data_IF_371700574966
#
_entry.id   IF_371700574966
#
_cell.length_a   1.000
_cell.length_b   1.000
_cell.length_c   1.000
_cell.angle_alpha   90.00
_cell.angle_beta   90.00
_cell.angle_gamma   90.00
#
_symmetry.space_group_name_H-M   'P 1'
#
loop_
_entity.id
_entity.type
_entity.pdbx_description
1 polymer ?
#
# COMPACT_ATOMS: atom_id res chain seq x y z
N UNK A 1 12.22 -82.37 -1.37
CA UNK A 1 10.59 -83.33 -1.15
C UNK A 1 9.51 -81.48 -1.49
N UNK A 2 9.23 -81.48 -2.51
CA UNK A 2 7.49 -82.19 -2.77
C UNK A 2 6.48 -81.29 -2.44
N UNK A 3 6.10 -80.13 -2.32
CA UNK A 3 4.79 -80.58 -3.29
C UNK A 3 4.20 -79.61 -3.59
N UNK A 4 3.71 -78.96 -4.95
CA UNK A 4 2.51 -79.09 -5.84
C UNK A 4 1.17 -78.88 -5.34
N UNK A 5 0.42 -78.16 -5.16
CA UNK A 5 -1.19 -78.01 -5.43
C UNK A 5 -1.67 -76.31 -5.79
N UNK A 6 -1.94 -76.35 -7.40
CA UNK A 6 -3.37 -76.35 -8.42
C UNK A 6 -4.37 -75.31 -7.75
N UNK A 7 -4.42 -74.30 -8.89
CA UNK A 7 -5.81 -73.97 -9.41
C UNK A 7 -7.06 -74.23 -8.77
N UNK A 8 -7.57 -73.03 -8.90
CA UNK A 8 -8.93 -72.52 -9.39
C UNK A 8 -9.39 -71.67 -10.21
N UNK A 9 -9.88 -71.81 -11.05
CA UNK A 9 -10.25 -70.56 -11.84
C UNK A 9 -11.87 -70.26 -11.32
N UNK A 10 -12.19 -68.94 -11.57
CA UNK A 10 -13.76 -69.00 -10.98
C UNK A 10 -13.93 -67.31 -11.67
N UNK A 11 -15.49 -67.88 -12.73
CA UNK A 11 -15.31 -67.05 -13.66
C UNK A 11 -16.23 -65.38 -12.78
N UNK A 12 -16.15 -64.27 -13.92
CA UNK A 12 -17.06 -63.28 -14.32
C UNK A 12 -18.12 -63.18 -13.62
N UNK A 13 -18.55 -61.84 -13.80
CA UNK A 13 -19.65 -61.29 -13.35
C UNK A 13 -19.73 -59.87 -14.04
N UNK A 14 -19.93 -59.63 -14.94
CA UNK A 14 -20.34 -57.83 -15.50
C UNK A 14 -21.27 -57.04 -14.69
N UNK A 15 -21.18 -56.02 -14.45
CA UNK A 15 -21.44 -55.19 -13.43
C UNK A 15 -21.88 -53.65 -14.29
N UNK A 16 -23.04 -53.85 -15.72
CA UNK A 16 -22.45 -52.41 -15.87
C UNK A 16 -23.23 -51.42 -14.89
N UNK A 17 -22.59 -50.56 -14.31
CA UNK A 17 -22.65 -49.09 -13.90
C UNK A 17 -23.13 -48.48 -14.85
N UNK A 18 -24.26 -47.46 -15.16
CA UNK A 18 -24.51 -46.40 -15.65
C UNK A 18 -24.22 -45.22 -14.81
N UNK A 19 -22.77 -44.75 -14.75
CA UNK A 19 -22.45 -43.51 -14.09
C UNK A 19 -23.78 -42.44 -14.87
N UNK A 20 -24.58 -41.42 -14.32
CA UNK A 20 -24.96 -40.63 -14.71
C UNK A 20 -24.52 -39.21 -14.27
N UNK A 21 -23.59 -38.57 -15.03
CA UNK A 21 -22.80 -37.52 -14.84
C UNK A 21 -23.70 -36.51 -15.08
N UNK A 22 -23.78 -35.74 -13.77
CA UNK A 22 -24.60 -34.58 -13.60
C UNK A 22 -23.49 -33.63 -13.93
N UNK A 23 -23.31 -32.63 -15.35
CA UNK A 23 -22.80 -31.88 -15.17
C UNK A 23 -23.72 -30.40 -15.05
N UNK A 24 -22.90 -30.10 -13.60
CA UNK A 24 -23.08 -29.24 -13.29
C UNK A 24 -22.60 -28.07 -13.91
N UNK A 25 -23.05 -26.93 -14.72
CA UNK A 25 -22.25 -26.41 -15.26
C UNK A 25 -22.48 -24.66 -14.14
N UNK A 26 -21.47 -24.46 -13.49
CA UNK A 26 -21.52 -23.87 -12.61
C UNK A 26 -20.48 -22.77 -13.38
N UNK A 27 -21.35 -21.41 -13.66
CA UNK A 27 -20.86 -20.48 -14.38
C UNK A 27 -20.23 -19.61 -12.93
N UNK A 28 -18.76 -20.40 -13.13
CA UNK A 28 -17.77 -19.50 -12.53
C UNK A 28 -17.28 -18.02 -12.76
N UNK A 29 -17.91 -17.21 -12.37
CA UNK A 29 -17.43 -15.77 -12.50
C UNK A 29 -16.08 -15.34 -12.32
N UNK A 30 -14.79 -15.66 -12.76
CA UNK A 30 -13.73 -15.55 -12.73
C UNK A 30 -13.91 -14.24 -12.46
N UNK A 31 -13.21 -13.97 -10.96
CA UNK A 31 -12.72 -12.68 -10.67
C UNK A 31 -11.29 -12.30 -11.38
N UNK A 32 -11.29 -11.20 -12.06
CA UNK A 32 -9.72 -11.45 -12.57
C UNK A 32 -8.52 -11.11 -11.96
N UNK A 33 -7.86 -12.42 -11.70
CA UNK A 33 -6.82 -12.80 -10.95
C UNK A 33 -5.87 -11.19 -10.62
N UNK A 34 -5.19 -10.69 -12.22
CA UNK A 34 -4.61 -9.68 -11.96
C UNK A 34 -5.38 -8.74 -11.14
N UNK A 35 -6.39 -8.25 -10.70
CA UNK A 35 -7.11 -7.51 -9.96
C UNK A 35 -6.55 -7.39 -8.89
N UNK A 36 -6.73 -8.71 -7.98
CA UNK A 36 -6.15 -9.01 -6.56
C UNK A 36 -5.01 -9.69 -6.42
N UNK A 37 -4.07 -9.81 -7.40
CA UNK A 37 -2.42 -9.70 -7.31
C UNK A 37 -1.81 -7.80 -7.33
N UNK A 38 -2.74 -7.14 -8.15
CA UNK A 38 -2.04 -5.82 -8.15
C UNK A 38 -2.56 -5.03 -7.09
N UNK A 39 -3.72 -5.47 -6.49
CA UNK A 39 -4.17 -5.49 -4.52
C UNK A 39 -2.99 -5.67 -3.38
N UNK A 40 -2.76 -6.81 -3.82
CA UNK A 40 -2.18 -7.52 -2.51
C UNK A 40 -0.59 -7.09 -2.85
N UNK A 41 -0.01 -6.95 -3.66
CA UNK A 41 1.22 -6.50 -4.30
C UNK A 41 1.17 -4.73 -3.74
N UNK A 42 0.71 -4.07 -3.91
CA UNK A 42 0.14 -2.34 -3.38
C UNK A 42 0.39 -2.28 -2.34
N UNK A 43 -0.41 -2.80 -1.72
CA UNK A 43 -0.34 -2.81 -0.03
C UNK A 43 0.95 -3.36 0.36
N UNK A 44 1.60 -4.54 0.07
CA UNK A 44 3.20 -4.81 0.85
C UNK A 44 4.38 -3.74 -0.19
N UNK A 45 3.91 -2.71 -1.05
CA UNK A 45 4.74 -1.65 -1.37
C UNK A 45 4.19 -0.97 -0.50
N UNK A 46 3.09 -0.45 0.54
CA UNK A 46 2.83 0.73 1.32
C UNK A 46 3.54 0.16 2.60
N UNK A 47 3.70 -0.97 2.59
CA UNK A 47 4.19 -1.25 4.55
C UNK A 47 5.49 -1.03 4.15
N UNK A 48 6.09 -1.44 3.74
CA UNK A 48 7.43 -1.08 3.00
C UNK A 48 8.10 -0.17 3.30
N UNK A 49 6.96 1.02 2.21
CA UNK A 49 6.95 2.29 2.57
C UNK A 49 6.86 3.23 3.37
N UNK A 50 5.84 2.74 4.86
CA UNK A 50 5.45 2.99 6.21
C UNK A 50 7.10 2.79 7.19
N UNK A 51 7.46 1.63 6.75
CA UNK A 51 8.51 0.75 7.52
C UNK A 51 9.29 1.44 7.72
N UNK A 52 10.02 1.68 6.23
CA UNK A 52 10.93 2.85 5.97
C UNK A 52 11.15 3.83 6.63
N UNK A 53 9.71 5.00 6.54
CA UNK A 53 9.84 5.82 7.09
C UNK A 53 9.85 5.95 8.72
N UNK A 54 9.22 5.25 8.85
CA UNK A 54 9.39 5.28 10.56
C UNK A 54 10.74 5.03 11.08
N UNK A 55 11.45 4.06 10.76
CA UNK A 55 12.83 4.18 10.59
C UNK A 55 13.43 5.54 10.97
N UNK A 56 13.03 6.72 10.57
CA UNK A 56 13.66 8.01 10.22
C UNK A 56 12.76 8.78 11.76
N UNK A 57 12.00 8.54 12.66
CA UNK A 57 11.30 8.90 13.82
C UNK A 57 12.40 9.47 14.68
N UNK A 58 12.00 10.57 14.66
CA UNK A 58 12.92 11.72 15.85
C UNK A 58 13.88 12.79 14.74
N UNK A 59 14.24 12.31 13.68
CA UNK A 59 15.44 12.78 12.73
C UNK A 59 14.64 14.20 12.30
N UNK A 60 15.62 15.38 12.66
CA UNK A 60 15.35 16.68 12.86
C UNK A 60 14.70 17.72 11.50
N UNK A 61 14.08 18.60 11.52
CA UNK A 61 13.59 19.15 10.72
C UNK A 61 14.47 20.13 10.36
N UNK A 62 14.54 20.46 9.15
CA UNK A 62 15.15 22.00 8.39
C UNK A 62 14.23 22.63 7.61
N UNK A 63 13.69 23.73 7.07
CA UNK A 63 13.08 24.04 6.18
C UNK A 63 14.03 23.90 5.39
N UNK A 64 13.56 24.05 3.90
CA UNK A 64 14.20 23.51 2.83
C UNK A 64 15.29 22.82 2.95
N UNK A 65 15.34 21.68 3.28
CA UNK A 65 16.04 20.88 3.89
C UNK A 65 16.52 19.67 2.40
N UNK A 66 18.15 20.03 1.90
CA UNK A 66 18.15 19.18 0.34
C UNK A 66 17.31 17.74 0.38
N UNK A 67 17.47 17.83 -0.75
CA UNK A 67 16.90 16.24 -1.03
C UNK A 67 18.05 14.93 -1.26
N UNK A 68 17.79 13.95 -0.92
CA UNK A 68 18.71 12.80 -0.67
C UNK A 68 19.71 12.58 0.54
N UNK A 69 19.12 13.82 1.50
CA UNK A 69 20.04 13.36 2.92
C UNK A 69 18.77 12.66 3.46
N UNK A 70 19.80 11.82 4.75
CA UNK A 70 18.63 11.12 5.68
C UNK A 70 18.69 11.60 7.34
N UNK A 71 19.93 12.46 7.67
CA UNK A 71 19.69 13.06 9.08
C UNK A 71 19.11 14.61 9.42
N UNK A 72 18.59 14.69 7.85
CA UNK A 72 17.59 16.08 8.35
C UNK A 72 16.61 16.18 7.43
N UNK A 73 15.03 16.45 7.12
CA UNK A 73 14.17 16.10 6.27
C UNK A 73 13.67 17.98 6.68
N UNK A 74 12.87 18.50 5.51
CA UNK A 74 10.95 18.93 5.14
C UNK A 74 10.07 18.17 4.91
N UNK A 75 9.06 18.48 4.87
CA UNK A 75 8.11 17.35 4.76
C UNK A 75 8.16 16.52 3.17
N UNK A 76 8.51 17.66 2.42
CA UNK A 76 8.49 17.07 0.88
C UNK A 76 9.71 16.37 0.57
N UNK A 77 10.93 16.90 1.19
CA UNK A 77 12.22 15.79 1.16
C UNK A 77 12.36 14.61 2.20
N UNK A 78 11.32 14.61 3.10
CA UNK A 78 11.15 13.79 3.71
C UNK A 78 10.42 12.21 2.89
N UNK A 79 9.03 12.88 2.40
CA UNK A 79 8.20 12.04 1.44
C UNK A 79 9.42 11.89 -0.02
N UNK A 80 10.27 12.37 -0.30
CA UNK A 80 10.47 12.21 -1.44
C UNK A 80 11.65 10.90 -1.22
N UNK A 81 12.51 10.95 -0.10
CA UNK A 81 13.44 9.88 0.37
C UNK A 81 12.82 8.81 0.63
N UNK A 82 11.88 8.85 1.26
CA UNK A 82 11.27 7.59 1.66
C UNK A 82 10.17 6.65 0.54
N UNK A 83 9.56 7.30 -0.36
CA UNK A 83 9.28 6.79 -1.46
C UNK A 83 10.66 6.27 -2.76
N UNK A 84 11.90 7.21 -2.84
CA UNK A 84 13.10 6.47 -3.50
C UNK A 84 13.46 5.69 -3.38
N UNK A 85 13.58 5.05 -2.26
CA UNK A 85 13.72 3.88 -1.39
C UNK A 85 13.48 2.83 -1.89
N UNK A 86 12.30 2.77 -2.63
CA UNK A 86 11.55 1.75 -3.10
C UNK A 86 10.62 2.28 -4.62
N UNK A 87 12.05 2.53 -5.47
CA UNK A 87 11.64 3.16 -6.67
C UNK A 87 11.07 4.27 -7.26
N UNK A 88 10.05 5.16 -6.41
CA UNK A 88 8.97 6.08 -6.46
C UNK A 88 9.72 7.16 -6.47
N UNK A 89 10.10 7.85 -7.69
CA UNK A 89 10.43 9.06 -7.64
C UNK A 89 9.73 9.94 -7.86
N UNK A 90 9.77 11.48 -6.65
CA UNK A 90 8.35 12.24 -6.25
C UNK A 90 9.15 13.65 -6.48
N UNK A 91 8.72 15.03 -6.90
CA UNK A 91 9.13 15.81 -6.91
C UNK A 91 9.35 16.24 -6.17
N UNK A 92 10.33 17.40 -5.86
CA UNK A 92 11.07 18.26 -4.41
C UNK A 92 10.19 18.66 -3.59
N UNK A 93 9.37 19.51 -4.36
CA UNK A 93 8.31 19.99 -3.83
C UNK A 93 6.73 19.32 -3.18
N UNK A 94 6.03 20.03 -2.19
CA UNK A 94 4.90 19.63 -1.47
C UNK A 94 3.74 19.97 -2.75
N UNK A 95 3.41 21.27 -3.65
CA UNK A 95 3.22 21.24 -4.48
C UNK A 95 3.32 20.24 -5.98
N UNK A 96 4.53 20.38 -5.89
CA UNK A 96 4.46 19.57 -7.26
C UNK A 96 4.78 18.03 -7.12
N UNK A 97 4.38 17.48 -5.59
CA UNK A 97 4.24 16.33 -5.35
C UNK A 97 2.53 15.77 -5.61
N UNK A 98 1.80 17.31 -5.29
CA UNK A 98 0.38 17.47 -5.18
C UNK A 98 -0.04 17.09 -6.49
N UNK A 99 0.82 16.85 -7.88
CA UNK A 99 0.58 16.85 -9.00
C UNK A 99 0.91 15.76 -9.90
N UNK A 100 0.97 14.92 -8.82
CA UNK A 100 1.57 13.01 -9.46
C UNK A 100 0.77 12.30 -8.71
N UNK A 101 0.38 11.32 -9.40
CA UNK A 101 -0.09 10.03 -9.31
C UNK A 101 -1.71 10.40 -9.25
N UNK A 102 -2.98 9.52 -8.85
CA UNK A 102 -4.10 9.60 -8.80
C UNK A 102 -4.57 10.34 -7.84
N UNK A 103 -5.65 11.10 -8.00
CA UNK A 103 -6.25 11.84 -7.29
C UNK A 103 -7.00 11.18 -5.93
N UNK A 104 -7.40 11.08 -4.45
CA UNK A 104 -7.85 10.39 -3.86
C UNK A 104 -8.38 10.94 -2.79
N UNK A 105 -10.08 10.55 -2.45
CA UNK A 105 -10.78 11.32 -1.94
C UNK A 105 -10.62 11.11 -0.21
N UNK A 106 -10.85 11.75 0.22
CA UNK A 106 -10.21 12.06 1.77
C UNK A 106 -10.55 10.88 2.62
N UNK A 107 -12.40 10.44 1.81
CA UNK A 107 -12.96 9.23 3.04
C UNK A 107 -12.37 7.86 1.84
N UNK A 108 -11.79 7.62 1.05
CA UNK A 108 -10.91 6.73 0.47
C UNK A 108 -9.49 6.68 0.65
N UNK A 109 -8.78 7.37 1.51
CA UNK A 109 -7.42 7.36 2.07
C UNK A 109 -7.09 5.94 2.14
N UNK A 110 -6.08 5.20 2.17
CA UNK A 110 -5.15 3.99 1.78
C UNK A 110 -3.66 3.82 2.55
N UNK A 111 -3.12 3.37 2.82
CA UNK A 111 -2.12 3.30 3.88
C UNK A 111 -1.13 3.57 2.56
N UNK A 112 -0.26 4.72 2.28
CA UNK A 112 0.77 4.80 1.99
C UNK A 112 0.36 5.78 0.57
N UNK A 113 -0.81 6.68 1.29
CA UNK A 113 -1.15 7.70 0.43
C UNK A 113 -0.84 8.89 0.47
N UNK A 114 -0.04 10.06 -0.28
CA UNK A 114 0.11 11.34 0.28
C UNK A 114 -0.69 12.47 0.50
N UNK A 115 -1.28 13.00 1.80
CA UNK A 115 -1.98 13.95 2.07
C UNK A 115 -1.33 15.49 2.32
N UNK A 116 -1.67 16.30 1.05
CA UNK A 116 -1.49 17.30 1.45
C UNK A 116 -2.69 18.21 2.10
N UNK A 117 -1.93 19.80 2.78
CA UNK A 117 -2.55 20.25 3.60
C UNK A 117 -1.63 22.04 3.12
N UNK A 118 -2.94 23.02 3.17
CA UNK A 118 -2.60 24.39 3.35
C UNK A 118 -2.61 24.98 4.71
N UNK A 119 -2.06 24.47 5.76
CA UNK A 119 -1.58 24.55 7.25
C UNK A 119 -1.93 26.41 7.63
N UNK A 120 -1.74 27.33 6.29
CA UNK A 120 -1.69 28.83 6.81
C UNK A 120 -2.74 29.20 6.27
N UNK A 121 -3.69 28.53 5.34
CA UNK A 121 -5.03 28.73 4.74
C UNK A 121 -4.96 29.70 3.46
N UNK A 122 -3.68 30.30 3.09
CA UNK A 122 -3.27 31.33 2.24
C UNK A 122 -3.75 30.70 0.28
N UNK A 123 -4.36 29.16 0.59
CA UNK A 123 -4.85 28.97 -0.91
C UNK A 123 -3.85 28.34 -1.37
N UNK A 124 -2.58 27.97 -0.95
CA UNK A 124 -1.77 26.94 -1.41
C UNK A 124 -1.30 25.91 -0.41
N UNK A 125 -0.67 24.65 -1.28
CA UNK A 125 -0.34 23.73 -0.21
C UNK A 125 1.10 23.86 0.12
N UNK A 126 1.56 23.65 1.27
CA UNK A 126 2.30 23.81 2.01
C UNK A 126 3.02 22.63 2.86
N UNK A 127 2.27 21.78 2.84
CA UNK A 127 2.48 20.75 3.67
C UNK A 127 2.34 19.52 2.70
N UNK A 128 2.65 18.24 3.21
CA UNK A 128 2.82 16.96 2.61
C UNK A 128 3.09 15.84 4.15
N UNK A 129 2.09 15.23 3.71
CA UNK A 129 2.52 13.62 4.91
C UNK A 129 2.21 12.22 3.81
N UNK A 130 2.25 11.24 4.83
CA UNK A 130 2.13 9.71 3.98
C UNK A 130 0.90 9.36 5.63
N UNK A 131 -0.24 9.12 4.72
CA UNK A 131 -1.06 8.34 5.49
C UNK A 131 -1.01 6.94 6.04
N UNK A 132 -0.29 6.55 6.81
CA UNK A 132 -0.57 5.43 7.31
C UNK A 132 -1.02 4.48 8.28
N UNK A 133 -2.60 4.61 8.01
CA UNK A 133 -3.58 3.66 7.97
C UNK A 133 -4.64 4.16 9.84
N UNK A 134 -5.58 3.86 10.20
CA UNK A 134 -6.09 4.08 11.49
C UNK A 134 -5.78 5.63 12.01
N UNK A 135 -6.42 6.58 10.46
CA UNK A 135 -6.34 7.92 10.82
C UNK A 135 -4.95 8.68 11.26
N UNK A 136 -3.85 8.23 10.80
CA UNK A 136 -2.56 8.89 11.10
C UNK A 136 -1.77 9.18 10.01
N UNK A 137 -1.03 10.10 10.38
CA UNK A 137 -0.15 10.98 9.42
C UNK A 137 1.40 10.05 9.87
N UNK A 138 2.09 10.24 9.05
CA UNK A 138 4.00 9.76 9.48
C UNK A 138 4.19 11.53 8.63
N UNK A 139 4.93 12.31 9.00
CA UNK A 139 5.57 13.17 8.47
C UNK A 139 6.38 14.56 9.43
N UNK A 140 7.06 15.20 8.73
CA UNK A 140 7.80 16.06 9.43
C UNK A 140 7.62 17.47 9.70
N UNK A 141 7.36 18.57 10.24
CA UNK A 141 7.07 19.93 9.79
C UNK A 141 7.44 20.92 10.77
N UNK A 142 8.00 20.64 11.82
CA UNK A 142 8.89 21.84 12.37
C UNK A 142 10.26 21.23 13.42
N UNK A 143 10.85 22.42 13.48
CA UNK A 143 11.94 22.25 14.63
C UNK A 143 11.40 21.53 15.55
N UNK A 144 12.48 20.89 16.57
CA UNK A 144 12.11 20.45 17.65
C UNK A 144 10.82 19.35 17.78
N UNK A 145 10.10 19.02 16.69
CA UNK A 145 9.57 17.91 16.72
C UNK A 145 10.29 16.66 15.98
N UNK A 146 10.79 17.23 14.88
CA UNK A 146 10.95 16.49 13.20
C UNK A 146 10.27 14.82 12.96
N UNK A 147 10.65 14.20 12.12
CA UNK A 147 9.84 13.20 11.96
C UNK A 147 9.16 12.31 13.10
N UNK A 148 7.58 12.69 12.70
CA UNK A 148 6.84 11.91 13.99
C UNK A 148 5.25 11.14 12.98
N UNK A 149 4.82 10.86 14.18
CA UNK A 149 3.36 10.23 13.81
C UNK A 149 2.38 11.13 14.59
N UNK A 150 1.19 11.68 13.51
CA UNK A 150 0.10 12.43 13.87
C UNK A 150 -1.17 12.25 13.76
N UNK A 151 -2.13 11.98 14.54
CA UNK A 151 -3.53 12.24 14.12
C UNK A 151 -3.98 13.13 12.84
N UNK A 152 -4.84 12.01 12.36
CA UNK A 152 -5.13 13.15 11.20
C UNK A 152 -6.80 13.61 11.54
N UNK A 153 -7.67 12.74 11.69
CA UNK A 153 -8.93 13.06 11.97
C UNK A 153 -8.89 13.94 13.20
N UNK A 154 -9.73 15.00 12.77
CA UNK A 154 -10.07 16.50 13.30
C UNK A 154 -8.82 17.09 13.92
N UNK A 155 -7.46 16.88 13.71
CA UNK A 155 -6.17 17.29 13.51
C UNK A 155 -6.31 18.91 12.33
N UNK A 156 -5.06 19.64 12.44
CA UNK A 156 -5.08 21.05 11.70
C UNK A 156 -4.76 20.41 10.51
N UNK A 157 -4.16 18.89 9.96
CA UNK A 157 -3.91 18.52 8.46
C UNK A 157 -5.16 17.95 8.22
N UNK A 158 -6.34 17.53 9.06
CA UNK A 158 -7.72 17.09 8.32
C UNK A 158 -8.61 18.46 7.92
N UNK A 159 -8.33 19.61 8.99
CA UNK A 159 -8.96 21.03 8.72
C UNK A 159 -8.72 21.72 7.72
N UNK A 160 -7.36 21.75 7.18
CA UNK A 160 -6.61 22.25 6.26
C UNK A 160 -6.48 21.46 5.21
N UNK A 161 -7.41 20.31 5.02
CA UNK A 161 -6.96 19.19 3.70
C UNK A 161 -7.15 20.03 2.40
N UNK A 162 -6.42 19.48 1.40
CA UNK A 162 -6.51 19.91 0.44
C UNK A 162 -6.89 19.06 -0.71
N UNK A 163 -5.95 17.78 -0.91
CA UNK A 163 -6.08 16.74 -1.65
C UNK A 163 -5.30 15.89 -1.27
N UNK A 164 -5.37 14.63 -1.94
CA UNK A 164 -4.13 13.11 -1.82
C UNK A 164 -4.16 12.34 -2.76
N UNK A 165 -3.35 11.65 -2.71
CA UNK A 165 -2.41 10.89 -4.12
C UNK A 165 -2.02 10.20 -3.60
N UNK A 166 -2.26 9.01 -4.69
CA UNK A 166 -1.75 7.63 -4.33
C UNK A 166 -1.06 7.58 -5.93
N UNK A 167 0.43 7.30 -5.20
CA UNK A 167 1.64 6.93 -6.44
C UNK A 167 2.18 5.69 -6.52
N UNK A 168 1.73 4.83 -5.57
CA UNK A 168 1.71 3.75 -5.57
C UNK A 168 0.81 2.82 -6.60
N UNK A 169 1.67 2.11 -7.58
CA UNK A 169 0.55 1.47 -8.41
C UNK A 169 0.68 -0.09 -8.53
#
# INVERSE_FOLDING_TARGET
MISTKKSRIGKALLGIAMSLSIAVTGNLLAVPESAHAAAVSNASVADKIIATGKRYLGVRYQYAAPGGRSDVFDCSSFTQYVYKKHGINLPRSSRQQAAVGTVVAKNQLKPGDLVFSDTNRDGKINHVSIYIGDGKLLHTYRVGIGVTISNFKGSTWDKTFVTARRVIR
#
